data_IF_691770416800
#
_entry.id   IF_691770416800
#
_cell.length_a   1.000
_cell.length_b   1.000
_cell.length_c   1.000
_cell.angle_alpha   90.00
_cell.angle_beta   90.00
_cell.angle_gamma   90.00
#
_symmetry.space_group_name_H-M   'P 1'
#
loop_
_entity.id
_entity.type
_entity.pdbx_description
1 polymer ?
2 non-polymer ?
3 non-polymer ?
4 water ?
#
# COMPACT_ATOMS: atom_id res chain seq x y z
N UNK A 25 -19.42 -5.30 -21.88
CA UNK A 25 -19.50 -6.40 -20.87
C UNK A 25 -20.68 -6.39 -19.88
N UNK A 26 -21.15 -7.55 -19.46
CA UNK A 26 -22.47 -7.58 -18.87
C UNK A 26 -22.27 -7.05 -17.46
N UNK A 27 -23.38 -6.52 -16.94
CA UNK A 27 -23.56 -6.18 -15.54
C UNK A 27 -23.03 -7.26 -14.62
N UNK A 28 -23.60 -8.45 -14.74
CA UNK A 28 -23.32 -9.53 -13.80
C UNK A 28 -21.80 -9.69 -13.77
N UNK A 29 -21.17 -9.49 -14.91
CA UNK A 29 -19.76 -9.84 -14.98
C UNK A 29 -18.99 -8.72 -14.28
N UNK A 30 -19.45 -7.49 -14.44
CA UNK A 30 -18.78 -6.42 -13.72
C UNK A 30 -18.90 -6.56 -12.20
N UNK A 31 -20.16 -6.57 -11.76
CA UNK A 31 -20.43 -7.03 -10.43
C UNK A 31 -19.71 -8.27 -9.93
N UNK A 32 -19.58 -9.35 -10.71
CA UNK A 32 -18.86 -10.49 -10.15
C UNK A 32 -17.37 -10.21 -10.00
N UNK A 33 -16.86 -9.32 -10.86
CA UNK A 33 -15.50 -8.86 -10.73
C UNK A 33 -15.25 -7.99 -9.50
N UNK A 34 -16.16 -7.08 -9.21
CA UNK A 34 -15.92 -6.16 -8.13
C UNK A 34 -16.01 -6.95 -6.81
N UNK A 35 -16.65 -8.11 -6.88
CA UNK A 35 -17.05 -8.77 -5.62
C UNK A 35 -15.89 -8.93 -4.62
N UNK A 36 -14.76 -9.44 -5.13
CA UNK A 36 -13.58 -9.56 -4.28
C UNK A 36 -13.07 -8.23 -3.70
N UNK A 37 -13.04 -7.15 -4.48
CA UNK A 37 -12.54 -5.92 -3.89
C UNK A 37 -13.57 -5.37 -2.93
N UNK A 38 -14.83 -5.62 -3.21
CA UNK A 38 -15.80 -5.29 -2.19
C UNK A 38 -15.58 -6.06 -0.88
N UNK A 39 -15.36 -7.36 -0.99
CA UNK A 39 -14.98 -8.10 0.18
C UNK A 39 -13.85 -7.41 0.90
N UNK A 40 -12.85 -6.97 0.16
CA UNK A 40 -11.65 -6.56 0.90
C UNK A 40 -11.88 -5.21 1.53
N UNK A 41 -12.65 -4.37 0.87
CA UNK A 41 -12.70 -3.00 1.29
C UNK A 41 -13.74 -2.85 2.37
N UNK A 42 -14.44 -3.92 2.69
CA UNK A 42 -15.50 -3.82 3.67
C UNK A 42 -15.08 -3.72 5.14
N UNK A 43 -15.72 -2.84 5.87
CA UNK A 43 -15.36 -2.69 7.28
C UNK A 43 -14.01 -2.05 7.49
N UNK A 44 -13.37 -1.68 6.40
CA UNK A 44 -12.05 -1.09 6.34
C UNK A 44 -12.21 0.45 6.33
N UNK A 45 -11.16 1.18 6.73
CA UNK A 45 -11.15 2.64 6.87
C UNK A 45 -10.35 3.32 5.74
N UNK A 46 -10.95 4.32 5.12
CA UNK A 46 -10.37 4.89 3.92
C UNK A 46 -10.31 6.41 4.14
N UNK A 47 -9.12 7.02 4.23
CA UNK A 47 -9.04 8.45 4.54
C UNK A 47 -8.93 9.16 3.21
N UNK A 48 -9.83 10.07 2.89
CA UNK A 48 -9.61 10.71 1.59
C UNK A 48 -9.20 12.20 1.58
N UNK A 49 -8.06 12.52 0.99
CA UNK A 49 -7.65 13.90 0.94
C UNK A 49 -8.01 14.45 -0.44
N UNK A 50 -8.88 15.45 -0.42
CA UNK A 50 -9.52 15.89 -1.66
C UNK A 50 -9.12 17.30 -2.06
N UNK A 51 -8.62 17.47 -3.27
CA UNK A 51 -8.34 18.82 -3.74
C UNK A 51 -9.64 19.63 -3.78
N UNK A 52 -9.60 20.91 -3.42
CA UNK A 52 -10.86 21.63 -3.19
C UNK A 52 -11.44 22.12 -4.50
N UNK A 53 -10.62 22.11 -5.55
CA UNK A 53 -11.18 22.39 -6.87
C UNK A 53 -12.31 21.41 -7.14
N UNK A 54 -12.22 20.23 -6.54
CA UNK A 54 -13.15 19.16 -6.91
C UNK A 54 -14.53 19.45 -6.33
N UNK A 55 -14.58 20.30 -5.31
CA UNK A 55 -15.79 20.55 -4.55
C UNK A 55 -16.64 21.68 -5.14
N UNK A 56 -16.56 21.88 -6.45
CA UNK A 56 -16.94 23.17 -7.05
C UNK A 56 -17.59 23.04 -8.38
N UNK A 57 -16.91 22.40 -9.32
CA UNK A 57 -17.45 22.21 -10.69
C UNK A 57 -18.73 21.38 -10.78
N UNK A 58 -18.96 20.77 -11.96
CA UNK A 58 -19.88 19.63 -12.07
C UNK A 58 -19.25 18.37 -11.47
N UNK A 59 -17.97 18.47 -11.13
CA UNK A 59 -17.21 17.29 -10.71
C UNK A 59 -17.60 16.85 -9.30
N UNK A 60 -18.47 17.58 -8.62
CA UNK A 60 -18.69 17.42 -7.18
C UNK A 60 -19.83 16.42 -6.96
N UNK A 61 -20.81 16.45 -7.87
CA UNK A 61 -21.99 15.62 -7.74
C UNK A 61 -21.53 14.21 -8.02
N UNK A 62 -20.65 14.05 -9.00
CA UNK A 62 -20.21 12.71 -9.41
C UNK A 62 -19.52 12.21 -8.16
N UNK A 63 -18.72 13.07 -7.55
CA UNK A 63 -17.84 12.55 -6.53
C UNK A 63 -18.54 12.21 -5.21
N UNK A 64 -19.42 13.10 -4.76
CA UNK A 64 -20.33 12.78 -3.66
C UNK A 64 -21.07 11.47 -3.89
N UNK A 65 -21.62 11.30 -5.10
CA UNK A 65 -22.32 10.04 -5.41
C UNK A 65 -21.41 8.85 -5.16
N UNK A 66 -20.19 8.88 -5.70
CA UNK A 66 -19.31 7.72 -5.68
C UNK A 66 -19.05 7.46 -4.22
N UNK A 67 -18.88 8.55 -3.47
CA UNK A 67 -18.72 8.43 -2.02
C UNK A 67 -19.93 7.97 -1.19
N UNK A 68 -21.15 8.35 -1.54
CA UNK A 68 -22.30 7.62 -1.01
C UNK A 68 -22.16 6.13 -1.23
N UNK A 69 -21.80 5.72 -2.43
CA UNK A 69 -21.81 4.31 -2.72
C UNK A 69 -20.82 3.67 -1.75
N UNK A 70 -19.62 4.24 -1.65
CA UNK A 70 -18.63 3.63 -0.75
C UNK A 70 -19.31 3.41 0.60
N UNK A 71 -19.89 4.46 1.13
CA UNK A 71 -20.53 4.34 2.41
C UNK A 71 -21.45 3.13 2.30
N UNK A 72 -22.28 3.08 1.26
CA UNK A 72 -23.25 1.97 1.14
C UNK A 72 -22.52 0.63 1.18
N UNK A 73 -21.28 0.60 0.69
CA UNK A 73 -20.61 -0.69 0.63
C UNK A 73 -19.89 -1.00 1.93
N UNK A 74 -20.31 -0.38 3.04
CA UNK A 74 -19.64 -0.67 4.30
C UNK A 74 -18.19 -0.24 4.49
N UNK A 75 -17.75 0.83 3.82
CA UNK A 75 -16.41 1.30 4.03
C UNK A 75 -16.45 2.46 5.00
N UNK A 76 -15.58 2.47 5.99
CA UNK A 76 -15.48 3.65 6.87
C UNK A 76 -14.71 4.77 6.19
N UNK A 77 -15.29 5.96 6.19
CA UNK A 77 -14.82 7.06 5.36
C UNK A 77 -14.44 8.22 6.26
N UNK A 78 -13.25 8.79 6.04
CA UNK A 78 -12.95 10.07 6.60
C UNK A 78 -12.54 10.89 5.40
N UNK A 79 -13.09 12.09 5.33
CA UNK A 79 -12.87 12.90 4.14
C UNK A 79 -12.31 14.27 4.57
N UNK A 80 -11.22 14.70 3.94
CA UNK A 80 -10.61 15.98 4.29
C UNK A 80 -10.31 16.77 3.05
N UNK A 81 -10.58 18.07 3.08
CA UNK A 81 -10.40 18.84 1.86
C UNK A 81 -9.40 19.96 2.05
N UNK A 82 -8.86 20.45 0.93
CA UNK A 82 -7.88 21.54 0.97
C UNK A 82 -8.58 22.84 0.63
N UNK A 83 -7.81 23.92 0.62
CA UNK A 83 -8.27 25.29 0.42
C UNK A 83 -7.26 26.18 -0.33
N UNK A 84 -6.04 25.68 -0.52
CA UNK A 84 -5.00 26.50 -1.12
C UNK A 84 -5.48 27.10 -2.45
N UNK A 85 -6.01 26.28 -3.36
CA UNK A 85 -6.34 26.84 -4.67
C UNK A 85 -7.50 27.79 -4.58
N UNK A 86 -8.31 27.67 -3.54
CA UNK A 86 -9.39 28.64 -3.52
C UNK A 86 -8.84 29.95 -2.97
N UNK A 87 -8.14 29.84 -1.87
CA UNK A 87 -7.55 31.06 -1.34
C UNK A 87 -6.90 31.89 -2.45
N UNK A 88 -5.92 31.32 -3.16
CA UNK A 88 -5.15 32.06 -4.19
C UNK A 88 -6.06 32.65 -5.24
N UNK A 89 -7.06 31.89 -5.66
CA UNK A 89 -8.00 32.39 -6.66
C UNK A 89 -8.64 33.69 -6.17
N UNK A 90 -8.72 33.84 -4.84
CA UNK A 90 -9.24 35.03 -4.17
C UNK A 90 -8.08 36.00 -3.97
N UNK A 91 -6.90 35.49 -3.67
CA UNK A 91 -5.71 36.31 -3.50
C UNK A 91 -5.29 36.95 -4.82
N UNK A 92 -4.59 36.22 -5.68
CA UNK A 92 -4.21 36.86 -6.94
C UNK A 92 -5.29 37.87 -7.34
N UNK A 93 -6.57 37.53 -7.19
CA UNK A 93 -7.62 38.47 -7.60
C UNK A 93 -8.03 39.55 -6.60
N UNK A 94 -7.28 39.70 -5.50
CA UNK A 94 -7.49 40.80 -4.54
C UNK A 94 -6.38 41.84 -4.69
N UNK A 95 -5.29 41.45 -5.34
CA UNK A 95 -4.12 42.31 -5.52
C UNK A 95 -2.93 41.65 -4.88
N UNK A 96 -3.22 40.79 -3.90
CA UNK A 96 -2.21 40.18 -3.03
C UNK A 96 -1.62 38.96 -3.71
N UNK A 97 -0.45 38.56 -3.24
CA UNK A 97 0.20 37.37 -3.73
C UNK A 97 0.76 36.44 -2.63
N UNK A 98 0.27 35.19 -2.60
CA UNK A 98 0.61 34.18 -1.61
C UNK A 98 2.06 33.70 -1.77
N UNK A 99 2.81 33.64 -0.67
CA UNK A 99 4.09 32.95 -0.69
C UNK A 99 3.94 31.56 -0.10
N UNK A 100 4.58 30.59 -0.73
CA UNK A 100 4.63 29.31 -0.08
C UNK A 100 6.04 29.03 0.38
N UNK A 101 6.16 28.23 1.42
CA UNK A 101 7.49 27.91 1.93
C UNK A 101 7.65 26.40 2.17
N UNK A 102 8.47 25.77 1.35
CA UNK A 102 8.58 24.34 1.44
C UNK A 102 7.19 23.84 1.06
N UNK A 103 6.39 24.66 0.40
CA UNK A 103 5.05 24.22 -0.04
C UNK A 103 3.90 24.73 0.81
N UNK A 104 4.24 25.22 2.00
CA UNK A 104 3.25 25.60 3.01
C UNK A 104 2.90 27.07 2.96
N UNK A 105 1.62 27.35 2.76
CA UNK A 105 1.15 28.66 2.41
C UNK A 105 1.07 29.58 3.63
N UNK A 106 1.80 30.70 3.61
CA UNK A 106 1.69 31.62 4.72
C UNK A 106 0.23 32.06 4.67
N UNK A 107 -0.40 32.05 5.83
CA UNK A 107 -1.81 32.34 5.94
C UNK A 107 -2.06 33.42 6.98
N UNK A 108 -2.52 34.58 6.54
CA UNK A 108 -2.77 35.65 7.52
C UNK A 108 -4.16 35.56 8.10
N UNK A 109 -4.46 36.55 8.92
CA UNK A 109 -5.70 36.54 9.65
C UNK A 109 -6.91 36.72 8.71
N UNK A 110 -6.64 37.13 7.48
CA UNK A 110 -7.71 37.41 6.53
C UNK A 110 -7.93 36.20 5.62
N UNK A 111 -6.83 35.52 5.31
CA UNK A 111 -6.88 34.26 4.59
C UNK A 111 -7.54 33.21 5.48
N UNK A 112 -7.08 33.15 6.72
CA UNK A 112 -7.68 32.23 7.69
C UNK A 112 -9.18 32.48 7.76
N UNK A 113 -9.56 33.75 7.62
CA UNK A 113 -10.97 34.13 7.76
C UNK A 113 -11.74 33.61 6.57
N UNK A 114 -11.11 33.58 5.41
CA UNK A 114 -11.78 33.11 4.22
C UNK A 114 -11.81 31.59 4.18
N UNK A 115 -10.81 31.01 4.81
CA UNK A 115 -10.76 29.56 4.75
C UNK A 115 -11.94 29.08 5.58
N UNK A 116 -12.20 29.72 6.71
CA UNK A 116 -13.39 29.43 7.50
C UNK A 116 -14.65 29.59 6.67
N UNK A 117 -14.73 30.64 5.86
CA UNK A 117 -15.87 30.78 4.94
C UNK A 117 -15.95 29.69 3.86
N UNK A 118 -14.93 29.57 3.01
CA UNK A 118 -14.79 28.44 2.13
C UNK A 118 -15.15 27.07 2.73
N UNK A 119 -14.73 26.74 3.95
CA UNK A 119 -15.13 25.45 4.55
C UNK A 119 -16.64 25.27 4.80
N UNK A 120 -17.32 26.35 5.13
CA UNK A 120 -18.74 26.27 5.42
C UNK A 120 -19.55 26.09 4.14
N UNK A 121 -19.01 26.56 3.01
CA UNK A 121 -19.83 26.62 1.81
C UNK A 121 -19.57 25.32 1.07
N UNK A 122 -18.33 24.86 1.16
CA UNK A 122 -18.03 23.52 0.72
C UNK A 122 -18.77 22.44 1.49
N UNK A 123 -18.73 22.45 2.81
CA UNK A 123 -19.24 21.31 3.60
C UNK A 123 -20.71 21.28 3.30
N UNK A 124 -21.27 22.46 3.06
CA UNK A 124 -22.70 22.54 2.83
C UNK A 124 -23.14 22.12 1.43
N UNK A 125 -22.37 22.47 0.41
CA UNK A 125 -22.66 21.97 -0.92
C UNK A 125 -22.42 20.49 -1.03
N UNK A 126 -21.36 19.99 -0.41
CA UNK A 126 -21.09 18.57 -0.55
C UNK A 126 -22.25 17.86 0.13
N UNK A 127 -22.71 18.43 1.23
CA UNK A 127 -23.86 17.84 1.92
C UNK A 127 -25.06 17.73 0.98
N UNK A 128 -25.42 18.83 0.35
CA UNK A 128 -26.60 18.93 -0.50
C UNK A 128 -26.43 17.92 -1.61
N UNK A 129 -25.28 17.96 -2.26
CA UNK A 129 -24.91 17.06 -3.35
C UNK A 129 -24.95 15.61 -2.95
N UNK A 130 -24.87 15.35 -1.65
CA UNK A 130 -24.86 13.96 -1.23
C UNK A 130 -26.29 13.57 -0.85
N UNK A 131 -27.00 14.60 -0.44
CA UNK A 131 -28.35 14.38 0.02
C UNK A 131 -29.22 14.29 -1.22
N UNK A 132 -28.63 14.62 -2.37
CA UNK A 132 -29.38 14.71 -3.62
C UNK A 132 -29.00 13.70 -4.70
N UNK A 133 -28.54 12.51 -4.28
CA UNK A 133 -27.77 11.58 -5.12
C UNK A 133 -27.07 10.48 -4.33
N UNK A 142 -29.27 10.67 3.34
CA UNK A 142 -29.90 9.56 4.04
C UNK A 142 -28.67 8.72 4.35
N UNK A 143 -27.59 9.10 3.67
CA UNK A 143 -26.22 8.82 4.11
C UNK A 143 -25.84 9.85 5.18
N UNK A 144 -25.46 9.35 6.36
CA UNK A 144 -25.21 10.18 7.51
C UNK A 144 -23.80 10.75 7.49
N UNK A 145 -23.64 12.03 7.80
CA UNK A 145 -22.41 12.71 7.45
C UNK A 145 -22.16 13.58 8.64
N UNK A 146 -20.98 13.38 9.19
CA UNK A 146 -20.66 13.92 10.51
C UNK A 146 -19.39 14.70 10.62
N UNK A 147 -19.48 15.85 11.27
CA UNK A 147 -18.35 16.75 11.37
C UNK A 147 -18.16 17.08 12.84
N UNK A 148 -16.94 17.48 13.18
CA UNK A 148 -16.48 17.30 14.55
C UNK A 148 -15.28 18.17 14.84
N UNK A 149 -15.11 18.54 16.09
CA UNK A 149 -13.88 19.21 16.40
C UNK A 149 -12.85 18.17 16.73
N UNK A 150 -12.52 17.32 15.78
CA UNK A 150 -11.53 16.29 16.04
C UNK A 150 -10.09 16.79 16.05
N UNK A 151 -9.81 18.03 15.67
CA UNK A 151 -8.38 18.39 15.52
C UNK A 151 -7.82 19.51 16.40
N UNK A 152 -6.67 19.31 17.02
CA UNK A 152 -6.05 20.46 17.63
C UNK A 152 -4.72 20.78 16.93
N UNK A 153 -4.65 21.99 16.40
CA UNK A 153 -3.49 22.46 15.67
C UNK A 153 -2.57 23.29 16.56
N UNK A 154 -1.30 23.34 16.17
CA UNK A 154 -0.39 24.39 16.53
C UNK A 154 0.11 25.01 15.22
N UNK A 155 0.54 26.28 15.27
CA UNK A 155 1.07 27.00 14.10
C UNK A 155 2.41 26.39 13.72
N UNK A 156 2.70 26.44 12.44
CA UNK A 156 3.94 25.82 12.04
C UNK A 156 5.10 26.64 12.55
N UNK A 157 4.85 27.93 12.81
CA UNK A 157 5.90 28.82 13.28
C UNK A 157 6.75 29.38 12.14
N UNK A 158 8.06 29.41 12.33
CA UNK A 158 8.86 30.15 11.38
C UNK A 158 9.68 29.20 10.53
N UNK A 159 9.63 29.34 9.20
CA UNK A 159 10.49 28.53 8.34
C UNK A 159 11.48 29.36 7.49
N UNK A 160 12.77 29.12 7.69
CA UNK A 160 13.79 29.89 6.96
C UNK A 160 13.54 31.40 7.13
N UNK A 161 13.45 31.83 8.39
CA UNK A 161 13.20 33.23 8.74
C UNK A 161 11.83 33.76 8.32
N UNK A 162 10.89 32.89 7.97
CA UNK A 162 9.61 33.39 7.50
C UNK A 162 8.50 32.97 8.42
N UNK A 163 7.80 33.92 9.01
CA UNK A 163 6.58 33.66 9.77
C UNK A 163 5.42 33.09 8.93
N UNK A 164 5.09 31.83 9.16
CA UNK A 164 3.98 31.22 8.44
C UNK A 164 2.67 31.69 9.04
N UNK A 165 2.73 32.36 10.17
CA UNK A 165 1.55 32.99 10.77
C UNK A 165 0.52 31.99 11.24
N UNK A 166 -0.60 31.95 10.51
CA UNK A 166 -1.67 31.03 10.83
C UNK A 166 -1.57 29.67 10.14
N UNK A 167 -0.47 29.38 9.46
CA UNK A 167 -0.29 28.02 8.97
C UNK A 167 -0.05 27.05 10.13
N UNK A 168 -1.07 26.23 10.40
CA UNK A 168 -0.96 25.12 11.34
C UNK A 168 -0.51 23.76 10.82
N UNK A 169 -0.26 22.88 11.78
CA UNK A 169 -0.09 21.46 11.52
C UNK A 169 -0.76 20.79 12.71
N UNK A 170 -1.08 19.50 12.62
CA UNK A 170 -1.96 18.90 13.62
C UNK A 170 -1.06 18.51 14.77
N UNK A 171 -1.42 18.91 15.98
CA UNK A 171 -0.69 18.55 17.18
C UNK A 171 -1.41 17.36 17.82
N UNK A 172 -2.74 17.37 17.93
CA UNK A 172 -3.48 16.21 18.43
C UNK A 172 -4.73 15.99 17.61
N UNK A 173 -5.14 14.73 17.56
CA UNK A 173 -6.21 14.28 16.69
C UNK A 173 -7.00 13.34 17.61
N UNK A 174 -8.29 13.64 17.83
CA UNK A 174 -9.10 12.85 18.77
C UNK A 174 -9.47 11.52 18.11
N UNK A 175 -8.59 10.56 18.32
CA UNK A 175 -8.82 9.30 17.64
C UNK A 175 -10.03 8.56 18.19
N UNK A 176 -10.24 8.54 19.50
CA UNK A 176 -11.35 7.73 20.03
C UNK A 176 -12.66 8.29 19.49
N UNK A 177 -12.77 9.61 19.48
CA UNK A 177 -13.99 10.21 18.99
C UNK A 177 -14.25 9.77 17.57
N UNK A 178 -13.22 9.74 16.73
CA UNK A 178 -13.37 9.40 15.29
C UNK A 178 -13.82 7.96 15.16
N UNK A 179 -13.13 7.04 15.83
CA UNK A 179 -13.51 5.62 15.69
C UNK A 179 -14.96 5.46 16.09
N UNK A 180 -15.34 6.17 17.14
CA UNK A 180 -16.71 6.16 17.59
C UNK A 180 -17.67 6.47 16.45
N UNK A 181 -17.37 7.45 15.58
CA UNK A 181 -18.33 7.90 14.60
C UNK A 181 -18.33 6.92 13.46
N UNK A 182 -17.12 6.55 12.99
CA UNK A 182 -16.98 5.45 12.04
C UNK A 182 -17.60 4.19 12.56
N UNK A 183 -17.42 3.85 13.84
CA UNK A 183 -18.13 2.65 14.35
C UNK A 183 -19.63 2.74 14.06
N UNK A 184 -20.19 3.94 14.20
CA UNK A 184 -21.62 4.04 14.07
C UNK A 184 -22.01 4.07 12.60
N UNK A 185 -21.04 4.10 11.70
CA UNK A 185 -21.38 4.27 10.29
C UNK A 185 -21.53 5.70 9.80
N UNK A 186 -20.98 6.71 10.47
CA UNK A 186 -21.08 8.02 9.89
C UNK A 186 -19.95 8.29 8.92
N UNK A 187 -20.19 9.03 7.84
CA UNK A 187 -19.06 9.48 7.02
C UNK A 187 -18.50 10.73 7.69
N UNK A 188 -17.21 10.74 7.99
CA UNK A 188 -16.62 11.90 8.63
C UNK A 188 -16.14 12.94 7.63
N UNK A 189 -16.61 14.17 7.83
CA UNK A 189 -16.10 15.29 7.08
C UNK A 189 -15.21 16.19 7.91
N UNK A 190 -14.05 16.49 7.36
CA UNK A 190 -13.06 17.29 8.09
C UNK A 190 -12.59 18.47 7.22
N UNK A 191 -12.77 19.70 7.72
CA UNK A 191 -12.21 20.78 6.93
C UNK A 191 -10.72 20.94 7.27
N UNK A 192 -10.04 21.79 6.49
CA UNK A 192 -8.62 21.86 6.74
C UNK A 192 -8.35 22.95 7.79
N UNK A 193 -8.88 22.75 8.99
CA UNK A 193 -8.83 23.74 10.06
C UNK A 193 -8.81 22.96 11.35
N UNK A 194 -7.79 23.21 12.17
CA UNK A 194 -7.75 22.86 13.59
C UNK A 194 -7.74 24.09 14.50
N UNK A 195 -8.00 23.84 15.78
CA UNK A 195 -7.94 24.85 16.83
C UNK A 195 -6.89 24.52 17.88
N UNK A 196 -6.44 25.56 18.56
CA UNK A 196 -5.31 25.41 19.46
C UNK A 196 -5.97 25.72 20.77
N UNK A 197 -5.30 25.35 21.85
CA UNK A 197 -5.74 25.64 23.20
C UNK A 197 -5.75 27.12 23.59
N UNK A 198 -5.16 28.01 22.78
CA UNK A 198 -5.09 29.41 23.19
C UNK A 198 -6.30 30.09 22.61
N UNK A 199 -7.15 29.28 21.96
CA UNK A 199 -8.40 29.72 21.32
C UNK A 199 -8.28 30.27 19.90
N UNK A 200 -7.23 29.83 19.20
CA UNK A 200 -6.92 30.35 17.87
C UNK A 200 -7.12 29.18 16.92
N UNK A 201 -7.42 29.52 15.66
CA UNK A 201 -7.75 28.56 14.63
C UNK A 201 -6.67 28.59 13.60
N UNK A 202 -6.23 27.40 13.17
CA UNK A 202 -5.15 27.36 12.18
C UNK A 202 -5.50 26.71 10.87
N UNK A 203 -4.74 27.09 9.85
CA UNK A 203 -5.00 26.56 8.52
C UNK A 203 -4.10 25.37 8.24
N UNK A 204 -4.67 24.25 7.83
CA UNK A 204 -3.90 22.98 7.83
C UNK A 204 -3.55 22.54 6.42
N UNK A 205 -2.40 21.94 6.21
CA UNK A 205 -2.10 21.58 4.85
C UNK A 205 -2.85 20.27 4.57
N UNK A 206 -3.67 20.22 3.51
CA UNK A 206 -4.51 19.04 3.33
C UNK A 206 -3.72 17.75 3.20
N UNK A 207 -2.73 17.80 2.32
CA UNK A 207 -1.94 16.66 1.97
C UNK A 207 -1.27 16.06 3.18
N UNK A 208 -0.74 16.87 4.05
CA UNK A 208 -0.15 16.14 5.13
C UNK A 208 -1.04 16.09 6.35
N UNK A 209 -2.18 16.73 6.28
CA UNK A 209 -3.19 16.43 7.29
C UNK A 209 -3.80 15.06 7.16
N UNK A 210 -4.10 14.68 5.92
CA UNK A 210 -4.80 13.44 5.67
C UNK A 210 -3.90 12.34 6.10
N UNK A 211 -2.59 12.49 5.92
CA UNK A 211 -1.72 11.33 6.01
C UNK A 211 -1.54 11.16 7.48
N UNK A 212 -1.50 12.30 8.18
CA UNK A 212 -1.46 12.27 9.65
C UNK A 212 -2.70 11.64 10.33
N UNK A 213 -3.87 12.19 10.01
CA UNK A 213 -5.09 11.45 10.26
C UNK A 213 -5.16 9.93 9.92
N UNK A 214 -4.66 9.49 8.75
CA UNK A 214 -4.59 8.05 8.46
C UNK A 214 -3.69 7.29 9.40
N UNK A 215 -2.59 7.92 9.79
CA UNK A 215 -1.64 7.18 10.58
C UNK A 215 -2.32 7.10 11.96
N UNK A 216 -2.88 8.21 12.43
CA UNK A 216 -3.61 8.07 13.69
C UNK A 216 -4.61 6.89 13.66
N UNK A 217 -5.31 6.74 12.55
CA UNK A 217 -6.46 5.85 12.51
C UNK A 217 -5.89 4.49 12.20
N UNK A 218 -4.60 4.45 11.88
CA UNK A 218 -4.06 3.26 11.19
C UNK A 218 -4.99 2.80 10.06
N UNK A 219 -5.47 3.70 9.19
CA UNK A 219 -6.35 3.32 8.12
C UNK A 219 -5.62 2.37 7.18
N UNK A 220 -6.40 1.52 6.54
CA UNK A 220 -5.81 0.59 5.57
C UNK A 220 -5.42 1.35 4.33
N UNK A 221 -6.11 2.44 4.09
CA UNK A 221 -5.95 3.07 2.80
C UNK A 221 -6.20 4.59 2.85
N UNK A 222 -5.23 5.33 2.33
CA UNK A 222 -5.23 6.80 2.21
C UNK A 222 -5.36 7.06 0.72
N UNK A 223 -6.34 7.86 0.31
CA UNK A 223 -6.49 8.17 -1.11
C UNK A 223 -6.42 9.67 -1.35
N UNK A 224 -5.58 10.09 -2.30
CA UNK A 224 -5.47 11.52 -2.56
C UNK A 224 -6.17 11.80 -3.90
N UNK A 225 -7.15 12.70 -3.94
CA UNK A 225 -7.96 12.85 -5.16
C UNK A 225 -7.50 14.14 -5.76
N UNK A 226 -6.69 14.03 -6.82
CA UNK A 226 -5.95 15.20 -7.28
C UNK A 226 -6.62 15.56 -8.59
N UNK A 227 -5.89 16.34 -9.39
CA UNK A 227 -6.28 16.71 -10.73
C UNK A 227 -5.39 16.07 -11.79
N UNK A 228 -4.73 15.00 -11.36
CA UNK A 228 -3.75 14.32 -12.21
C UNK A 228 -3.97 12.83 -12.12
N UNK A 229 -3.79 12.18 -13.28
CA UNK A 229 -3.89 10.75 -13.46
C UNK A 229 -2.67 10.16 -12.79
N UNK A 230 -2.50 10.38 -11.51
CA UNK A 230 -1.46 9.64 -10.82
C UNK A 230 -0.07 10.17 -11.10
N UNK A 231 0.95 9.46 -10.67
CA UNK A 231 2.31 9.92 -10.76
C UNK A 231 3.06 9.32 -11.97
N UNK A 232 3.81 10.13 -12.72
CA UNK A 232 4.36 9.71 -14.01
C UNK A 232 5.78 9.26 -13.78
N UNK A 233 6.22 8.23 -14.50
CA UNK A 233 7.62 7.85 -14.43
C UNK A 233 8.51 8.73 -15.32
N UNK A 234 9.84 8.50 -15.20
CA UNK A 234 10.87 9.30 -15.86
C UNK A 234 10.45 9.62 -17.28
N UNK A 235 9.62 8.80 -17.90
CA UNK A 235 9.29 9.16 -19.28
C UNK A 235 7.83 9.01 -19.68
N UNK A 236 6.96 9.68 -18.93
CA UNK A 236 5.68 10.10 -19.43
C UNK A 236 4.60 9.06 -19.15
N UNK A 237 5.03 7.83 -18.87
CA UNK A 237 4.11 6.75 -18.53
C UNK A 237 3.65 6.84 -17.08
N UNK A 238 2.38 6.53 -16.84
CA UNK A 238 1.83 6.67 -15.51
C UNK A 238 2.20 5.41 -14.78
N UNK A 239 2.78 5.64 -13.59
CA UNK A 239 3.19 4.63 -12.63
C UNK A 239 1.99 3.96 -11.92
N UNK A 240 1.51 2.89 -12.52
CA UNK A 240 0.52 2.00 -11.92
C UNK A 240 0.71 1.67 -10.42
N UNK A 241 1.73 0.88 -10.09
CA UNK A 241 2.10 0.56 -8.70
C UNK A 241 3.57 0.89 -8.35
N UNK A 242 3.84 1.35 -7.13
CA UNK A 242 5.22 1.65 -6.77
C UNK A 242 5.54 1.26 -5.32
N UNK A 243 6.76 0.81 -5.08
CA UNK A 243 7.16 0.67 -3.69
C UNK A 243 7.42 2.05 -3.13
N UNK A 244 7.39 2.21 -1.83
CA UNK A 244 7.76 3.48 -1.26
C UNK A 244 9.13 3.91 -1.79
N UNK A 245 10.01 2.93 -2.01
CA UNK A 245 11.35 3.22 -2.53
C UNK A 245 11.34 3.82 -3.93
N UNK A 246 10.60 3.16 -4.81
CA UNK A 246 10.56 3.60 -6.20
C UNK A 246 9.94 4.99 -6.20
N UNK A 247 8.90 5.14 -5.38
CA UNK A 247 8.28 6.45 -5.23
C UNK A 247 9.37 7.46 -4.92
N UNK A 248 9.98 7.25 -3.75
CA UNK A 248 11.12 8.02 -3.29
C UNK A 248 12.06 8.44 -4.43
N UNK A 249 12.50 7.46 -5.21
CA UNK A 249 13.50 7.75 -6.21
C UNK A 249 12.94 8.50 -7.41
N UNK A 250 11.63 8.50 -7.62
CA UNK A 250 11.05 9.30 -8.71
C UNK A 250 11.04 10.76 -8.35
N UNK A 251 11.10 11.00 -7.05
CA UNK A 251 10.93 12.33 -6.50
C UNK A 251 12.11 13.24 -6.86
N UNK A 252 13.34 12.71 -6.88
CA UNK A 252 14.52 13.54 -7.12
C UNK A 252 14.40 14.40 -8.38
N UNK A 253 13.60 13.94 -9.34
CA UNK A 253 13.39 14.64 -10.60
C UNK A 253 11.95 15.06 -10.86
N UNK A 254 11.23 15.31 -9.79
CA UNK A 254 9.80 15.44 -9.88
C UNK A 254 9.50 16.85 -9.40
N UNK A 255 8.24 17.25 -9.57
CA UNK A 255 7.86 18.64 -9.51
C UNK A 255 7.45 18.85 -8.06
N UNK A 256 7.82 20.00 -7.50
CA UNK A 256 7.30 20.42 -6.20
C UNK A 256 6.10 19.59 -5.70
N UNK A 257 4.94 19.76 -6.34
CA UNK A 257 3.65 19.28 -5.89
C UNK A 257 3.69 17.78 -5.72
N UNK A 258 4.05 17.08 -6.79
CA UNK A 258 4.16 15.65 -6.74
C UNK A 258 5.32 15.24 -5.82
N UNK A 259 6.27 16.11 -5.58
CA UNK A 259 7.24 15.81 -4.52
C UNK A 259 6.66 15.70 -3.09
N UNK A 260 5.66 16.53 -2.79
CA UNK A 260 5.07 16.54 -1.45
C UNK A 260 4.00 15.47 -1.26
N UNK A 261 3.26 15.19 -2.32
CA UNK A 261 2.47 13.98 -2.29
C UNK A 261 3.39 12.85 -1.83
N UNK A 262 4.52 12.68 -2.53
CA UNK A 262 5.36 11.52 -2.26
C UNK A 262 5.84 11.37 -0.82
N UNK A 263 6.32 12.47 -0.24
CA UNK A 263 6.71 12.41 1.15
C UNK A 263 5.58 12.10 2.11
N UNK A 264 4.41 12.67 1.89
CA UNK A 264 3.34 12.40 2.84
C UNK A 264 2.87 10.98 2.62
N UNK A 265 3.13 10.46 1.42
CA UNK A 265 2.58 9.16 1.12
C UNK A 265 3.54 8.16 1.69
N UNK A 266 4.81 8.54 1.63
CA UNK A 266 5.83 7.72 2.25
C UNK A 266 5.68 7.70 3.75
N UNK A 267 5.32 8.83 4.33
CA UNK A 267 5.30 8.91 5.77
C UNK A 267 4.05 8.21 6.24
N UNK A 268 3.02 8.18 5.41
CA UNK A 268 1.76 7.60 5.88
C UNK A 268 2.04 6.12 5.99
N UNK A 269 2.59 5.58 4.90
CA UNK A 269 2.99 4.16 4.90
C UNK A 269 3.91 3.75 6.05
N UNK A 270 5.01 4.46 6.27
CA UNK A 270 5.92 4.03 7.31
C UNK A 270 5.19 4.16 8.63
N UNK A 271 4.27 5.11 8.69
CA UNK A 271 3.48 5.33 9.89
C UNK A 271 2.42 4.27 10.15
N UNK A 272 2.12 3.44 9.15
CA UNK A 272 1.40 2.19 9.38
C UNK A 272 0.32 1.96 8.35
N UNK A 273 -0.11 3.01 7.67
CA UNK A 273 -1.07 2.85 6.59
C UNK A 273 -0.62 1.79 5.58
N UNK A 274 -1.57 1.09 4.99
CA UNK A 274 -1.28 -0.15 4.29
C UNK A 274 -0.96 0.22 2.85
N UNK A 275 -1.59 1.27 2.33
CA UNK A 275 -1.55 1.48 0.89
C UNK A 275 -1.97 2.93 0.59
N UNK A 276 -1.18 3.77 -0.04
CA UNK A 276 -1.75 5.08 -0.34
C UNK A 276 -1.98 5.26 -1.82
N UNK A 277 -3.15 5.69 -2.27
CA UNK A 277 -3.33 5.96 -3.71
C UNK A 277 -3.45 7.40 -4.22
N UNK A 278 -3.05 7.59 -5.47
CA UNK A 278 -3.17 8.88 -6.13
C UNK A 278 -4.03 8.78 -7.41
N UNK A 279 -5.12 9.52 -7.46
CA UNK A 279 -6.02 9.45 -8.59
C UNK A 279 -6.31 10.87 -9.03
N UNK A 280 -6.89 10.89 -10.23
CA UNK A 280 -7.52 12.08 -10.73
C UNK A 280 -8.95 12.17 -10.31
N UNK A 281 -9.21 12.97 -9.28
CA UNK A 281 -10.60 13.08 -8.82
C UNK A 281 -11.53 13.69 -9.86
N UNK A 282 -10.96 14.40 -10.81
CA UNK A 282 -11.83 15.03 -11.79
C UNK A 282 -12.28 14.08 -12.89
N UNK A 283 -11.63 12.93 -13.03
CA UNK A 283 -11.93 11.96 -14.07
C UNK A 283 -13.13 11.16 -13.59
N UNK A 284 -14.18 11.09 -14.42
CA UNK A 284 -15.46 10.53 -13.97
C UNK A 284 -15.49 9.05 -13.49
N UNK A 285 -15.77 8.86 -12.21
CA UNK A 285 -15.89 7.51 -11.66
C UNK A 285 -14.55 6.89 -11.35
N UNK A 286 -13.48 7.66 -11.42
CA UNK A 286 -12.18 7.04 -11.16
C UNK A 286 -12.11 6.31 -9.81
N UNK A 287 -12.77 6.82 -8.78
CA UNK A 287 -12.63 6.26 -7.45
C UNK A 287 -13.09 4.82 -7.45
N UNK A 288 -14.26 4.60 -8.03
CA UNK A 288 -14.85 3.27 -8.15
C UNK A 288 -13.92 2.32 -8.86
N UNK A 289 -13.56 2.75 -10.05
CA UNK A 289 -12.74 1.98 -10.98
C UNK A 289 -11.38 1.66 -10.35
N UNK A 290 -10.87 2.56 -9.51
CA UNK A 290 -9.63 2.30 -8.80
C UNK A 290 -9.80 1.19 -7.75
N UNK A 291 -10.87 1.32 -6.94
CA UNK A 291 -11.08 0.44 -5.79
C UNK A 291 -11.62 -0.94 -6.10
N UNK A 292 -12.38 -1.08 -7.17
CA UNK A 292 -13.09 -2.34 -7.37
C UNK A 292 -12.82 -3.07 -8.69
N UNK A 293 -11.74 -2.70 -9.41
CA UNK A 293 -11.17 -3.44 -10.54
C UNK A 293 -9.78 -4.03 -10.27
N UNK A 294 -9.44 -5.04 -11.10
CA UNK A 294 -8.16 -5.79 -11.02
C UNK A 294 -7.09 -4.82 -11.52
N UNK A 295 -7.50 -4.04 -12.51
CA UNK A 295 -6.81 -2.81 -12.89
C UNK A 295 -7.22 -1.61 -12.02
N UNK A 296 -7.02 -0.40 -12.51
CA UNK A 296 -7.18 0.78 -11.69
C UNK A 296 -7.23 1.95 -12.67
N UNK A 297 -6.88 3.14 -12.19
CA UNK A 297 -6.65 4.25 -13.10
C UNK A 297 -5.72 5.28 -12.42
N UNK A 298 -4.89 4.87 -11.47
CA UNK A 298 -4.00 5.89 -10.94
C UNK A 298 -2.75 5.24 -10.42
N UNK A 299 -2.15 5.81 -9.39
CA UNK A 299 -0.88 5.27 -8.97
C UNK A 299 -1.24 4.66 -7.65
N UNK A 300 -0.55 3.59 -7.32
CA UNK A 300 -0.68 3.12 -5.96
C UNK A 300 0.66 2.75 -5.34
N UNK A 301 0.73 2.88 -4.03
CA UNK A 301 2.03 2.84 -3.38
C UNK A 301 2.02 2.06 -2.08
N UNK A 302 3.06 1.25 -1.93
CA UNK A 302 3.05 0.17 -0.94
C UNK A 302 4.44 0.00 -0.37
N UNK A 303 4.56 -0.39 0.91
CA UNK A 303 5.86 -0.53 1.58
C UNK A 303 6.25 -1.98 1.85
N UNK A 304 6.96 -2.52 0.87
CA UNK A 304 8.20 -3.31 1.07
C UNK A 304 8.76 -3.39 2.50
N UNK A 305 8.05 -3.99 3.45
CA UNK A 305 8.68 -4.25 4.74
C UNK A 305 10.13 -4.84 4.71
N UNK A 306 10.86 -4.78 5.82
CA UNK A 306 12.28 -5.22 5.89
C UNK A 306 12.52 -6.73 5.84
N UNK A 307 13.14 -7.21 4.77
CA UNK A 307 13.66 -8.57 4.87
C UNK A 307 14.94 -8.85 4.10
N UNK A 308 16.02 -8.96 4.84
CA UNK A 308 17.33 -9.23 4.28
C UNK A 308 17.46 -10.69 3.79
N UNK A 309 17.31 -10.90 2.49
CA UNK A 309 17.55 -12.23 1.94
C UNK A 309 18.82 -12.26 1.10
N UNK A 310 19.73 -13.21 1.35
CA UNK A 310 21.00 -13.28 0.61
C UNK A 310 21.60 -14.66 0.39
N UNK A 311 22.57 -14.71 -0.50
CA UNK A 311 23.20 -15.95 -0.85
C UNK A 311 23.80 -16.56 0.41
N UNK A 312 23.30 -17.71 0.84
CA UNK A 312 23.98 -18.50 1.85
C UNK A 312 25.47 -18.70 1.58
N UNK A 313 26.27 -18.65 2.65
CA UNK A 313 27.70 -18.93 2.55
C UNK A 313 28.14 -19.82 3.71
N UNK A 314 29.41 -20.17 3.72
CA UNK A 314 29.89 -21.20 4.63
C UNK A 314 29.35 -21.11 6.07
N UNK A 315 29.29 -19.92 6.68
CA UNK A 315 28.85 -19.69 8.06
C UNK A 315 27.41 -20.01 8.50
N UNK A 316 26.46 -19.85 7.57
CA UNK A 316 25.06 -20.19 7.84
C UNK A 316 24.79 -21.66 8.12
N UNK A 317 25.76 -22.54 7.82
CA UNK A 317 25.36 -23.92 7.69
C UNK A 317 24.88 -24.49 9.02
N UNK A 318 25.63 -24.24 10.11
CA UNK A 318 25.07 -24.71 11.38
C UNK A 318 23.65 -24.21 11.66
N UNK A 319 23.40 -22.90 11.56
CA UNK A 319 22.01 -22.43 11.59
C UNK A 319 21.05 -23.20 10.71
N UNK A 320 21.36 -23.27 9.41
CA UNK A 320 20.45 -23.93 8.49
C UNK A 320 20.16 -25.37 8.90
N UNK A 321 21.21 -25.99 9.43
CA UNK A 321 21.13 -27.35 9.93
C UNK A 321 20.13 -27.46 11.09
N UNK A 322 20.20 -26.52 12.03
CA UNK A 322 19.38 -26.57 13.21
C UNK A 322 17.93 -26.34 12.79
N UNK A 323 17.77 -25.44 11.81
CA UNK A 323 16.46 -25.07 11.30
C UNK A 323 15.83 -26.27 10.60
N UNK A 324 16.68 -26.89 9.79
CA UNK A 324 16.35 -27.95 8.85
C UNK A 324 16.16 -29.32 9.55
N UNK A 325 16.96 -29.53 10.59
CA UNK A 325 17.03 -30.85 11.14
C UNK A 325 15.74 -31.37 11.76
N UNK A 326 15.06 -30.55 12.59
CA UNK A 326 13.81 -31.03 13.18
C UNK A 326 12.86 -31.58 12.11
N UNK A 327 12.73 -30.77 11.06
CA UNK A 327 11.83 -30.98 9.95
C UNK A 327 12.27 -32.24 9.19
N UNK A 328 13.58 -32.33 8.97
CA UNK A 328 14.09 -33.49 8.26
C UNK A 328 13.92 -34.75 9.06
N UNK A 329 13.73 -34.61 10.37
CA UNK A 329 13.31 -35.72 11.25
C UNK A 329 11.80 -36.01 11.26
N UNK A 330 10.96 -35.04 10.97
CA UNK A 330 9.54 -35.35 10.97
C UNK A 330 9.10 -36.00 9.65
N UNK A 331 10.01 -36.03 8.69
CA UNK A 331 9.62 -36.38 7.31
C UNK A 331 9.02 -35.33 6.37
N UNK A 332 9.39 -34.07 6.51
CA UNK A 332 8.65 -33.02 5.83
C UNK A 332 9.66 -32.54 4.81
N UNK A 333 10.93 -32.82 5.11
CA UNK A 333 12.03 -32.41 4.25
C UNK A 333 13.00 -33.57 3.93
N UNK A 334 13.48 -33.61 2.70
CA UNK A 334 14.47 -34.63 2.36
C UNK A 334 15.59 -34.41 3.35
N UNK A 335 16.25 -35.52 3.67
CA UNK A 335 17.33 -35.52 4.64
C UNK A 335 18.58 -35.02 3.90
N UNK A 336 19.16 -33.95 4.44
CA UNK A 336 20.48 -33.45 4.06
C UNK A 336 21.69 -33.83 4.96
N UNK A 337 22.78 -33.07 4.85
CA UNK A 337 23.94 -33.43 5.65
C UNK A 337 25.07 -32.43 5.41
N UNK A 338 25.85 -32.20 6.47
CA UNK A 338 26.95 -31.24 6.46
C UNK A 338 27.60 -31.15 5.07
N UNK A 339 27.89 -32.29 4.44
CA UNK A 339 28.66 -32.28 3.21
C UNK A 339 27.71 -31.93 2.08
N UNK A 340 26.50 -32.46 2.17
CA UNK A 340 25.51 -32.20 1.13
C UNK A 340 25.49 -30.70 0.91
N UNK A 341 25.18 -30.03 2.03
CA UNK A 341 25.02 -28.60 2.18
C UNK A 341 26.29 -27.81 1.87
N UNK A 342 27.39 -28.18 2.55
CA UNK A 342 28.75 -27.68 2.29
C UNK A 342 29.08 -27.61 0.79
N UNK A 343 28.71 -28.64 0.04
CA UNK A 343 29.01 -28.66 -1.38
C UNK A 343 27.98 -28.01 -2.31
N UNK A 344 26.80 -27.66 -1.80
CA UNK A 344 25.78 -27.00 -2.60
C UNK A 344 25.35 -25.69 -1.96
N UNK A 345 26.13 -25.21 -0.99
CA UNK A 345 25.78 -24.00 -0.28
C UNK A 345 25.51 -22.89 -1.26
N UNK A 346 25.91 -23.01 -2.52
CA UNK A 346 25.58 -21.91 -3.43
C UNK A 346 24.11 -21.92 -3.89
N UNK A 347 23.42 -23.05 -3.81
CA UNK A 347 22.06 -23.08 -4.37
C UNK A 347 21.00 -22.64 -3.35
N UNK A 348 21.50 -22.25 -2.18
CA UNK A 348 20.68 -21.84 -1.02
C UNK A 348 20.61 -20.34 -0.78
N UNK A 349 19.42 -19.92 -0.34
CA UNK A 349 19.20 -18.58 0.21
C UNK A 349 18.72 -18.63 1.66
N UNK A 350 19.06 -17.58 2.40
CA UNK A 350 18.61 -17.51 3.78
C UNK A 350 18.07 -16.13 4.05
N UNK A 351 17.17 -16.06 5.04
CA UNK A 351 16.46 -14.87 5.40
C UNK A 351 16.87 -14.59 6.85
N UNK A 352 17.13 -13.32 7.17
CA UNK A 352 17.82 -13.07 8.42
C UNK A 352 17.37 -11.74 8.98
N UNK A 353 17.28 -11.68 10.28
CA UNK A 353 16.93 -10.42 10.93
C UNK A 353 17.88 -10.32 12.10
N UNK A 354 18.66 -9.23 12.16
CA UNK A 354 19.44 -8.92 13.34
C UNK A 354 20.49 -10.01 13.57
N UNK A 355 21.03 -10.53 12.46
CA UNK A 355 21.96 -11.66 12.49
C UNK A 355 21.28 -13.01 12.68
N UNK A 356 20.03 -12.98 13.16
CA UNK A 356 19.24 -14.18 13.31
C UNK A 356 18.69 -14.72 11.99
N UNK A 357 18.77 -16.04 11.87
CA UNK A 357 18.38 -16.80 10.68
C UNK A 357 16.96 -17.24 10.95
N UNK A 358 16.02 -16.83 10.10
CA UNK A 358 14.64 -17.20 10.31
C UNK A 358 14.08 -18.11 9.23
N UNK A 359 14.80 -18.30 8.11
CA UNK A 359 14.31 -19.14 7.01
C UNK A 359 15.32 -19.46 5.92
N UNK A 360 15.05 -20.47 5.08
CA UNK A 360 15.90 -20.78 3.91
C UNK A 360 15.19 -21.43 2.72
N UNK A 361 15.84 -21.47 1.55
CA UNK A 361 15.20 -21.97 0.33
C UNK A 361 16.31 -22.15 -0.71
N UNK A 362 16.21 -23.20 -1.52
CA UNK A 362 17.29 -23.53 -2.43
C UNK A 362 16.65 -23.69 -3.79
N UNK A 363 17.44 -23.44 -4.83
CA UNK A 363 16.98 -23.63 -6.22
C UNK A 363 17.80 -24.79 -6.80
N UNK A 364 17.16 -25.91 -7.13
CA UNK A 364 17.88 -26.94 -7.87
C UNK A 364 17.69 -26.72 -9.36
N UNK A 365 18.70 -27.08 -10.13
CA UNK A 365 18.68 -27.10 -11.58
C UNK A 365 18.91 -28.49 -12.20
N UNK A 366 18.72 -28.61 -13.51
CA UNK A 366 18.60 -29.89 -14.23
C UNK A 366 19.18 -29.84 -15.66
N UNK A 367 19.31 -31.01 -16.29
CA UNK A 367 19.78 -30.96 -17.66
C UNK A 367 18.77 -30.24 -18.52
N UNK A 368 17.49 -30.31 -18.20
CA UNK A 368 16.55 -29.46 -18.92
C UNK A 368 16.67 -27.96 -18.56
N UNK A 369 17.15 -27.10 -19.45
CA UNK A 369 17.49 -25.71 -19.11
C UNK A 369 16.30 -24.82 -18.67
N UNK A 370 15.10 -25.26 -19.06
CA UNK A 370 13.86 -24.58 -18.71
C UNK A 370 13.40 -24.90 -17.29
N UNK A 371 13.94 -25.96 -16.67
CA UNK A 371 13.42 -26.42 -15.37
C UNK A 371 14.15 -25.90 -14.15
N UNK A 372 13.45 -26.04 -13.03
CA UNK A 372 13.97 -25.59 -11.76
C UNK A 372 13.19 -26.25 -10.64
N UNK A 373 13.76 -26.23 -9.45
CA UNK A 373 12.97 -26.65 -8.32
C UNK A 373 13.17 -25.79 -7.07
N UNK A 374 12.08 -25.44 -6.42
CA UNK A 374 12.21 -24.87 -5.10
C UNK A 374 12.47 -26.03 -4.16
N UNK A 375 13.61 -25.98 -3.48
CA UNK A 375 13.90 -27.02 -2.51
C UNK A 375 14.22 -26.47 -1.14
N UNK A 376 13.94 -27.28 -0.12
CA UNK A 376 14.37 -26.99 1.26
C UNK A 376 13.78 -25.67 1.84
N UNK A 377 12.47 -25.48 1.70
CA UNK A 377 11.84 -24.23 2.06
C UNK A 377 11.42 -24.39 3.52
N UNK A 378 11.90 -23.48 4.36
CA UNK A 378 11.70 -23.67 5.80
C UNK A 378 11.75 -22.33 6.49
N UNK A 379 10.76 -22.05 7.34
CA UNK A 379 10.79 -20.92 8.26
C UNK A 379 10.64 -21.35 9.72
N UNK A 380 11.36 -20.72 10.65
CA UNK A 380 11.23 -21.13 12.06
C UNK A 380 9.80 -21.06 12.58
N UNK A 381 9.40 -21.97 13.46
CA UNK A 381 7.98 -21.92 13.77
C UNK A 381 7.66 -20.63 14.51
N UNK A 382 8.64 -20.08 15.23
CA UNK A 382 8.36 -18.85 15.97
C UNK A 382 7.98 -17.74 14.99
N UNK A 383 8.75 -17.58 13.93
CA UNK A 383 8.66 -16.42 13.03
C UNK A 383 7.80 -16.75 11.82
N UNK A 384 6.99 -17.79 11.97
CA UNK A 384 6.06 -18.18 10.90
C UNK A 384 4.90 -17.18 10.78
N UNK A 385 4.15 -17.28 9.68
CA UNK A 385 2.87 -16.59 9.53
C UNK A 385 2.92 -15.11 9.19
N UNK A 386 4.11 -14.55 9.02
CA UNK A 386 4.21 -13.20 8.50
C UNK A 386 4.72 -13.05 7.09
N UNK A 387 4.44 -13.99 6.19
CA UNK A 387 4.93 -13.86 4.83
C UNK A 387 6.42 -14.13 4.59
N UNK A 388 7.20 -14.38 5.63
CA UNK A 388 8.47 -15.02 5.35
C UNK A 388 8.48 -16.15 4.29
N UNK A 389 7.62 -17.16 4.38
CA UNK A 389 7.75 -18.20 3.36
C UNK A 389 7.65 -17.67 1.94
N UNK A 390 6.47 -17.14 1.63
CA UNK A 390 6.36 -16.26 0.49
C UNK A 390 7.56 -15.43 0.00
N UNK A 391 8.24 -14.75 0.90
CA UNK A 391 9.37 -13.90 0.48
C UNK A 391 10.54 -14.72 -0.10
N UNK A 392 10.74 -15.88 0.49
CA UNK A 392 11.77 -16.79 0.05
C UNK A 392 11.30 -17.39 -1.27
N UNK A 393 10.09 -17.93 -1.32
CA UNK A 393 9.55 -18.37 -2.60
C UNK A 393 9.75 -17.27 -3.63
N UNK A 394 9.27 -16.06 -3.36
CA UNK A 394 9.44 -15.05 -4.42
C UNK A 394 10.89 -14.96 -4.87
N UNK A 395 11.73 -14.56 -3.94
CA UNK A 395 13.18 -14.55 -4.11
C UNK A 395 13.71 -15.65 -4.99
N UNK A 396 13.61 -16.90 -4.54
CA UNK A 396 13.95 -17.96 -5.47
C UNK A 396 13.37 -17.78 -6.86
N UNK A 397 12.06 -17.56 -7.03
CA UNK A 397 11.57 -17.38 -8.40
C UNK A 397 12.23 -16.23 -9.19
N UNK A 398 12.54 -15.10 -8.57
CA UNK A 398 13.46 -14.17 -9.22
C UNK A 398 14.76 -14.76 -9.70
N UNK A 399 15.42 -15.53 -8.83
CA UNK A 399 16.66 -16.20 -9.19
C UNK A 399 16.47 -17.30 -10.24
N UNK A 400 15.47 -18.15 -10.10
CA UNK A 400 15.23 -19.11 -11.19
C UNK A 400 15.06 -18.36 -12.52
N UNK A 401 14.55 -17.14 -12.46
CA UNK A 401 14.17 -16.54 -13.70
C UNK A 401 15.39 -15.84 -14.33
N UNK A 402 16.28 -15.39 -13.46
CA UNK A 402 17.41 -14.68 -14.02
C UNK A 402 18.33 -15.66 -14.74
N UNK A 403 18.09 -16.96 -14.55
CA UNK A 403 18.85 -17.91 -15.34
C UNK A 403 18.04 -18.61 -16.45
N UNK A 404 16.99 -17.94 -16.92
CA UNK A 404 16.16 -18.43 -18.03
C UNK A 404 15.27 -19.62 -17.68
N UNK A 405 15.09 -19.91 -16.40
CA UNK A 405 14.11 -20.90 -15.96
C UNK A 405 12.63 -20.47 -15.99
N UNK A 406 11.80 -21.30 -16.62
CA UNK A 406 10.43 -20.92 -16.93
C UNK A 406 9.35 -21.83 -16.32
N UNK A 407 9.81 -22.97 -15.82
CA UNK A 407 8.99 -23.85 -15.00
C UNK A 407 9.68 -24.16 -13.67
N UNK A 408 9.01 -23.86 -12.55
CA UNK A 408 9.52 -24.18 -11.21
C UNK A 408 8.71 -25.26 -10.53
N UNK A 409 9.36 -26.38 -10.20
CA UNK A 409 8.68 -27.49 -9.50
C UNK A 409 8.71 -27.36 -7.97
N UNK A 410 7.81 -28.03 -7.26
CA UNK A 410 7.92 -28.08 -5.78
C UNK A 410 7.29 -29.37 -5.28
N UNK A 411 8.03 -30.20 -4.54
CA UNK A 411 7.43 -31.47 -4.20
C UNK A 411 7.24 -31.44 -2.70
N UNK A 412 6.26 -32.19 -2.21
CA UNK A 412 5.89 -31.93 -0.86
C UNK A 412 4.94 -33.02 -0.43
N UNK A 413 5.10 -33.34 0.83
CA UNK A 413 4.46 -34.50 1.38
C UNK A 413 3.28 -34.05 2.26
N UNK A 414 3.39 -32.84 2.84
CA UNK A 414 2.40 -32.37 3.81
C UNK A 414 2.07 -30.92 3.57
N UNK A 415 2.71 -30.32 2.58
CA UNK A 415 2.60 -28.89 2.37
C UNK A 415 2.12 -28.47 0.98
N UNK A 416 1.62 -29.39 0.15
CA UNK A 416 1.22 -29.13 -1.25
C UNK A 416 0.37 -27.88 -1.49
N UNK A 417 -0.69 -27.67 -0.72
CA UNK A 417 -1.59 -26.52 -0.92
C UNK A 417 -0.89 -25.18 -0.72
N UNK A 418 0.06 -25.07 0.22
CA UNK A 418 0.80 -23.81 0.30
C UNK A 418 1.19 -23.41 -1.13
N UNK A 419 1.50 -24.38 -1.98
CA UNK A 419 1.95 -24.05 -3.32
C UNK A 419 0.81 -24.00 -4.34
N UNK A 420 -0.20 -24.84 -4.11
CA UNK A 420 -1.42 -24.84 -4.93
C UNK A 420 -2.15 -23.50 -4.85
N UNK A 421 -2.12 -22.93 -3.65
CA UNK A 421 -2.71 -21.66 -3.29
C UNK A 421 -1.88 -20.51 -3.86
N UNK A 422 -0.61 -20.77 -4.15
CA UNK A 422 0.33 -19.68 -4.43
C UNK A 422 0.90 -19.96 -5.82
N UNK A 423 0.08 -20.57 -6.67
CA UNK A 423 0.25 -20.38 -8.10
C UNK A 423 0.86 -21.58 -8.78
N UNK A 424 0.83 -22.74 -8.12
CA UNK A 424 1.34 -23.98 -8.68
C UNK A 424 0.24 -24.92 -9.10
N UNK A 425 0.38 -25.56 -10.26
CA UNK A 425 -0.50 -26.67 -10.69
C UNK A 425 0.05 -28.04 -10.29
N UNK A 426 -0.87 -28.93 -9.96
CA UNK A 426 -0.58 -30.34 -9.78
C UNK A 426 0.17 -30.91 -10.98
N UNK A 427 1.12 -31.82 -10.79
CA UNK A 427 1.73 -32.51 -11.94
C UNK A 427 1.89 -34.02 -11.70
N UNK A 428 2.38 -34.80 -12.67
CA UNK A 428 2.64 -36.22 -12.38
C UNK A 428 4.13 -36.64 -12.36
N UNK A 429 4.43 -37.91 -12.11
CA UNK A 429 5.84 -38.35 -12.06
C UNK A 429 6.46 -38.10 -13.42
N UNK A 430 5.68 -38.46 -14.45
CA UNK A 430 6.14 -38.48 -15.82
C UNK A 430 6.51 -37.13 -16.41
N UNK A 431 6.22 -36.08 -15.64
CA UNK A 431 6.50 -34.71 -16.02
C UNK A 431 7.77 -34.09 -15.43
N UNK A 432 8.38 -34.74 -14.45
CA UNK A 432 9.55 -34.17 -13.79
C UNK A 432 10.75 -34.20 -14.72
N UNK A 433 11.73 -33.34 -14.44
CA UNK A 433 12.98 -33.63 -15.13
C UNK A 433 13.33 -35.11 -14.97
N UNK A 434 13.85 -35.73 -16.02
CA UNK A 434 14.22 -37.14 -15.99
C UNK A 434 14.93 -37.67 -14.72
N UNK A 435 16.03 -37.04 -14.34
CA UNK A 435 16.73 -37.33 -13.09
C UNK A 435 15.89 -37.19 -11.82
N UNK A 436 15.18 -36.09 -11.67
CA UNK A 436 14.34 -35.90 -10.47
C UNK A 436 13.24 -36.96 -10.41
N UNK A 437 12.98 -37.60 -11.54
CA UNK A 437 11.93 -38.59 -11.66
C UNK A 437 12.54 -39.88 -11.14
N UNK A 438 13.77 -40.13 -11.56
CA UNK A 438 14.55 -41.18 -10.92
C UNK A 438 14.52 -41.06 -9.40
N UNK A 439 15.02 -39.96 -8.81
CA UNK A 439 15.08 -39.85 -7.34
C UNK A 439 13.70 -40.06 -6.77
N UNK A 440 12.71 -39.36 -7.31
CA UNK A 440 11.35 -39.51 -6.85
C UNK A 440 10.94 -40.99 -6.73
N UNK A 441 11.18 -41.79 -7.77
CA UNK A 441 10.83 -43.22 -7.76
C UNK A 441 11.40 -43.94 -6.56
N UNK A 442 12.67 -43.70 -6.25
CA UNK A 442 13.41 -44.52 -5.28
C UNK A 442 13.57 -43.77 -3.96
N UNK A 443 12.81 -42.68 -3.81
CA UNK A 443 12.48 -42.07 -2.54
C UNK A 443 11.66 -42.97 -1.62
N UNK A 444 10.47 -43.29 -2.12
CA UNK A 444 9.47 -43.96 -1.33
C UNK A 444 8.54 -42.97 -0.67
N UNK A 445 8.71 -41.67 -0.95
CA UNK A 445 7.91 -40.65 -0.24
C UNK A 445 6.58 -40.33 -0.87
N UNK A 446 6.52 -40.46 -2.19
CA UNK A 446 5.31 -40.14 -2.94
C UNK A 446 4.90 -38.69 -2.87
N UNK A 447 5.84 -37.84 -2.48
CA UNK A 447 5.57 -36.42 -2.46
C UNK A 447 4.55 -36.10 -3.51
N UNK A 448 3.74 -35.10 -3.20
CA UNK A 448 2.97 -34.49 -4.29
C UNK A 448 3.90 -33.62 -5.12
N UNK A 449 3.62 -33.61 -6.43
CA UNK A 449 4.36 -32.76 -7.33
C UNK A 449 3.60 -31.57 -7.94
N UNK A 450 4.21 -30.39 -7.88
CA UNK A 450 3.60 -29.21 -8.50
C UNK A 450 4.59 -28.33 -9.27
N UNK A 451 4.04 -27.43 -10.09
CA UNK A 451 4.88 -26.61 -10.93
C UNK A 451 4.15 -25.29 -11.06
N UNK A 452 4.91 -24.30 -11.50
CA UNK A 452 4.46 -22.93 -11.72
C UNK A 452 5.27 -22.28 -12.85
N UNK A 453 4.61 -21.74 -13.87
CA UNK A 453 5.29 -21.20 -15.07
C UNK A 453 5.78 -19.80 -14.72
N UNK A 454 7.07 -19.55 -14.93
CA UNK A 454 7.64 -18.26 -14.52
C UNK A 454 7.62 -17.37 -15.74
N UNK A 455 7.55 -16.05 -15.54
CA UNK A 455 7.36 -15.21 -16.71
C UNK A 455 8.59 -14.40 -17.17
N UNK A 456 8.83 -14.33 -18.48
CA UNK A 456 10.00 -13.61 -19.01
C UNK A 456 10.12 -12.16 -18.54
X LIG B 1 -0.52 -26.22 4.22
X LIG B 1 -1.23 -25.17 3.82
X LIG B 1 -1.00 -23.92 4.22
X LIG B 1 -0.04 -23.77 5.14
X LIG B 1 0.66 -24.85 5.66
X LIG B 1 0.48 -26.09 5.10
X LIG B 1 1.24 -27.07 5.58
X LIG B 1 1.54 -24.43 6.56
X LIG B 1 1.41 -23.09 6.58
X LIG B 1 0.46 -22.70 5.72
X LIG B 1 -0.14 -21.36 5.53
X LIG B 1 -0.29 -20.98 7.00
X LIG B 1 -1.49 -21.63 7.49
X LIG B 1 -0.59 -19.51 6.80
X LIG B 1 -1.96 -19.51 6.33
X LIG B 1 -2.67 -18.04 6.13
X LIG B 1 -2.08 -17.39 4.73
X LIG B 1 -4.27 -18.17 5.80
X LIG B 1 -2.29 -17.38 7.42
X LIG B 1 0.41 -19.14 5.66
X LIG B 1 0.69 -20.34 4.91
X LIG B 1 1.81 -18.62 5.97
X LIG B 1 2.39 -18.18 4.75
X LIG B 1 3.74 -17.32 4.94
X LIG B 1 4.04 -16.54 3.69
X LIG B 1 3.62 -16.64 6.24
X LIG B 1 4.83 -18.51 5.08
X LIG B 1 5.61 -18.89 6.42
X LIG B 1 4.68 -19.18 7.55
X LIG B 1 6.70 -17.91 6.63
X LIG B 1 6.23 -20.34 5.91
X LIG B 1 5.97 -22.72 5.36
X LIG B 1 5.48 -21.29 5.13
X LIG B 1 7.44 -22.81 4.99
X LIG B 1 5.06 -23.57 4.50
X LIG B 1 5.75 -23.22 6.78
X LIG B 1 5.96 -22.11 7.62
X LIG B 1 6.76 -24.30 7.20
X LIG B 1 7.99 -24.11 7.36
X LIG B 1 6.16 -25.46 7.41
X LIG B 1 7.01 -26.64 7.71
X LIG B 1 8.21 -26.73 6.74
X LIG B 1 7.72 -27.16 5.34
X LIG B 1 6.61 -27.67 5.09
X LIG B 1 8.61 -26.80 4.42
X LIG B 1 8.51 -27.06 3.13
X LIG B 1 7.36 -27.66 2.63
X LIG B 1 7.81 -28.87 1.34
X LIG C 1 11.31 -30.69 0.38
X LIG C 1 12.79 -30.52 0.22
X LIG C 1 13.50 -31.34 0.86
X LIG C 1 13.26 -29.69 -0.60
X LIG C 1 11.13 -32.02 -0.30
X LIG C 1 9.80 -32.71 -0.18
X LIG C 1 9.81 -34.01 -1.00
X LIG C 1 10.57 -34.17 -1.99
X LIG C 1 8.95 -34.90 -0.78
X LIG C 1 10.55 -28.49 -0.33
X LIG C 1 9.71 -27.70 -1.29
X LIG C 1 11.15 -27.88 0.53
X LIG C 1 10.61 -29.82 -0.52
#
# INVERSE_FOLDING_TARGET
MGSSHHHHHHSSGLVPRGSHMNAPDSFVAHFREAAPYIRQMRGTTLVAGIDGRLLEGGTLNKLAADIGLLSQLGIRLVLIHGAYHFLDRLAAAQGRTPHYCRGLRVTDETSLGQAQQFAGTVRSRFEAALCGSVSGFARAPSVPLVSGNFLTARPIGVIDGTDMEYAGVIRKTDTAALRFQLDAGNIVWMPPLGHSYGGKTFNLDMVQAAASVAVSLQAEKLVYLTLSDGISRPDGTLAETLSAQEAQSLAEHAASETRRLISSAVAALEGGVHRVQILNGAADGSLLQELFTRNGIGTSIAKEAFVSIRQAHSGDIPHIAALIRPLEEQGILLHRSREYLENHISEFSILEHDGNLYGCAALKTFAEADCGEIACLAVSPQAQDGGYGERLLAHIIDKARGIGISRLFALSTNTGEWFAERGFQTASEDELPETRRKDYRSNGRNSHILVRRLHR
COA N1A C2A N3A C4A C5A C6A N6A N7A C8A N9A C1B C2B O2B C3B O3B P3B O7A O8A O9A C4B O4B C5B O5B P1A O1A O2A O3A P2A O4A O5A O6A CBP CCP CDP CEP CAP OAP C9P O9P N8P C7P C6P C5P O5P N4P C3P C2P S1P
NLG CA C OXT O CB CG CD OE1 OE2 C7 C8 O7 N2
#
